data_IF_400452237475
#
_entry.id   IF_400452237475
#
_cell.length_a   1.000
_cell.length_b   1.000
_cell.length_c   1.000
_cell.angle_alpha   90.00
_cell.angle_beta   90.00
_cell.angle_gamma   90.00
#
_symmetry.space_group_name_H-M   'P 1'
#
loop_
_entity.id
_entity.type
_entity.pdbx_description
1 polymer ?
#
# COMPACT_ATOMS: atom_id res chain seq x y z
N UNK A 1 -5.94 8.33 15.53
CA UNK A 1 -4.27 8.63 15.66
C UNK A 1 -4.21 8.65 14.08
N UNK A 2 -3.75 9.76 13.54
CA UNK A 2 -3.69 10.24 12.04
C UNK A 2 -1.98 9.04 10.97
N UNK A 3 -2.66 7.73 10.80
CA UNK A 3 -2.31 6.96 9.61
C UNK A 3 -1.07 8.22 8.93
N UNK A 4 -0.23 7.89 9.13
CA UNK A 4 1.59 8.58 8.71
C UNK A 4 1.63 8.25 7.06
N UNK A 5 1.04 7.22 6.91
CA UNK A 5 0.87 6.93 5.30
C UNK A 5 -0.60 8.23 4.35
N UNK A 6 -1.26 8.20 5.13
CA UNK A 6 -2.55 9.36 5.03
C UNK A 6 -1.90 10.99 5.08
N UNK A 7 -1.15 11.22 5.99
CA UNK A 7 -0.41 12.73 5.72
C UNK A 7 0.66 12.74 4.50
N UNK A 8 1.74 11.24 4.45
CA UNK A 8 2.45 11.84 3.15
C UNK A 8 1.24 11.60 2.45
N UNK A 9 0.32 11.05 1.76
CA UNK A 9 -0.34 11.03 0.48
C UNK A 9 -0.98 12.54 0.32
N UNK A 10 -1.35 13.17 1.31
CA UNK A 10 -2.22 14.54 1.27
C UNK A 10 -1.26 15.68 0.66
N UNK A 11 0.18 15.61 1.38
CA UNK A 11 1.19 16.35 1.08
C UNK A 11 1.73 16.00 -0.42
N UNK A 12 1.64 14.85 -0.43
CA UNK A 12 1.93 14.36 -2.14
C UNK A 12 1.09 15.29 -3.07
N UNK A 13 -0.61 15.35 -2.65
CA UNK A 13 -1.45 15.52 -3.23
C UNK A 13 -0.98 17.30 -3.08
N UNK A 14 -0.86 18.14 -2.52
CA UNK A 14 -0.25 19.71 -2.18
C UNK A 14 0.66 19.68 -3.21
N UNK A 15 1.65 18.94 -3.48
CA UNK A 15 2.84 19.31 -4.59
C UNK A 15 2.03 19.10 -6.04
N UNK A 16 1.44 18.24 -6.12
CA UNK A 16 0.58 17.87 -7.67
C UNK A 16 -0.62 18.78 -7.82
N UNK A 17 -0.92 19.71 -7.22
CA UNK A 17 -1.85 20.46 -7.31
C UNK A 17 -1.43 21.84 -7.70
N UNK A 18 -1.82 22.07 -8.63
CA UNK A 18 -0.89 23.86 -9.23
C UNK A 18 -1.74 25.21 -8.83
N UNK A 19 -3.29 24.90 -7.88
CA UNK A 19 -3.76 26.01 -7.16
C UNK A 19 -2.81 26.79 -5.95
N UNK A 20 -1.70 25.45 -5.17
CA UNK A 20 -0.83 25.90 -4.54
C UNK A 20 -0.03 26.51 -4.36
N UNK A 21 0.37 27.46 -3.38
CA UNK A 21 1.63 28.09 -3.57
C UNK A 21 2.73 27.78 -3.32
N UNK A 22 3.79 28.19 -3.93
CA UNK A 22 5.16 27.84 -3.92
C UNK A 22 5.42 27.26 -2.20
N UNK A 23 5.15 28.20 -1.36
CA UNK A 23 5.58 28.13 0.07
C UNK A 23 4.73 27.33 0.71
N UNK A 24 3.60 26.59 0.18
CA UNK A 24 3.00 25.48 0.83
C UNK A 24 3.42 24.27 0.22
N UNK A 25 4.19 24.34 -0.61
CA UNK A 25 4.78 23.21 -1.95
C UNK A 25 6.30 22.83 -0.55
N UNK A 26 7.11 23.84 -0.98
CA UNK A 26 8.16 23.51 -0.05
C UNK A 26 7.98 22.92 1.17
N UNK A 27 6.87 23.65 2.04
CA UNK A 27 6.97 22.64 3.71
C UNK A 27 6.37 21.42 2.72
N UNK A 28 5.38 21.43 2.17
CA UNK A 28 4.91 19.83 1.90
C UNK A 28 6.41 18.61 1.43
N UNK A 29 7.28 19.42 0.70
CA UNK A 29 8.33 18.73 0.32
C UNK A 29 8.90 18.02 1.75
N UNK A 30 9.86 19.67 2.65
CA UNK A 30 10.13 18.97 3.69
C UNK A 30 9.86 18.14 5.12
N UNK A 31 8.39 18.03 4.93
CA UNK A 31 7.38 17.38 5.62
C UNK A 31 7.40 15.79 4.67
N UNK A 32 7.76 15.77 3.61
CA UNK A 32 8.02 14.50 2.86
C UNK A 32 9.08 13.76 3.33
N UNK A 33 10.40 14.85 2.97
CA UNK A 33 11.80 14.35 3.52
C UNK A 33 11.78 13.80 4.87
N UNK A 34 11.19 14.87 5.98
CA UNK A 34 11.45 14.33 7.09
C UNK A 34 10.34 13.15 7.55
N UNK A 35 9.46 12.81 6.96
CA UNK A 35 8.43 11.03 7.13
C UNK A 35 9.90 10.48 6.73
N UNK A 36 10.17 10.85 5.23
CA UNK A 36 11.15 9.71 4.73
C UNK A 36 12.21 9.34 5.19
N UNK A 37 12.90 10.37 6.28
CA UNK A 37 13.97 9.50 6.89
C UNK A 37 13.81 9.55 8.71
N UNK A 38 12.47 9.52 9.04
CA UNK A 38 11.85 8.53 10.33
C UNK A 38 11.10 7.42 9.63
N UNK A 39 11.44 7.12 8.91
CA UNK A 39 10.83 5.39 8.27
C UNK A 39 9.27 5.46 7.95
N UNK A 40 8.40 6.31 8.63
CA UNK A 40 7.15 6.27 9.00
C UNK A 40 6.62 6.53 7.59
N UNK A 41 6.83 6.86 5.97
CA UNK A 41 6.28 6.43 5.43
C UNK A 41 6.52 4.84 4.29
N UNK A 42 7.37 4.59 5.22
CA UNK A 42 7.09 2.87 4.56
C UNK A 42 6.03 1.84 5.58
N UNK A 43 5.69 2.13 6.42
CA UNK A 43 4.26 1.80 6.72
C UNK A 43 3.30 1.59 5.45
N UNK A 44 3.34 2.58 4.50
CA UNK A 44 2.48 3.13 3.08
C UNK A 44 2.58 2.36 1.95
N UNK A 45 3.83 1.87 1.47
CA UNK A 45 4.27 1.70 0.31
C UNK A 45 5.02 0.06 0.56
N UNK A 46 5.48 -0.22 1.40
CA UNK A 46 5.60 -2.10 2.02
C UNK A 46 4.49 -2.51 2.07
N UNK A 47 4.91 -3.88 1.82
CA UNK A 47 3.53 -4.99 2.07
C UNK A 47 3.58 -5.48 3.75
N UNK A 48 4.23 -4.34 4.51
CA UNK A 48 4.24 -4.24 6.20
C UNK A 48 2.55 -4.04 6.40
N UNK A 49 1.94 -3.48 5.63
CA UNK A 49 0.41 -2.89 6.51
C UNK A 49 -0.51 -3.89 5.73
N UNK A 50 -0.40 -4.63 5.13
CA UNK A 50 -1.27 -5.51 4.71
C UNK A 50 -1.29 -6.72 5.71
N UNK A 51 -1.92 -7.45 6.33
CA UNK A 51 -2.19 -8.49 7.71
C UNK A 51 -2.10 -9.50 6.73
N UNK A 52 -0.72 -10.12 6.84
CA UNK A 52 -0.47 -11.02 5.70
C UNK A 52 -1.59 -12.32 5.65
N UNK A 53 -1.85 -12.18 6.98
CA UNK A 53 -3.03 -13.51 6.78
C UNK A 53 -4.59 -12.53 5.98
N UNK A 54 -4.72 -11.70 5.73
CA UNK A 54 -5.81 -10.75 4.74
C UNK A 54 -5.35 -11.41 3.54
N UNK A 55 -3.75 -10.88 2.93
CA UNK A 55 -3.36 -11.22 1.88
C UNK A 55 -3.85 -13.06 1.43
N UNK A 56 -2.97 -13.86 2.20
CA UNK A 56 -3.62 -15.30 2.37
C UNK A 56 -5.01 -15.70 1.92
N UNK A 57 -5.85 -15.11 3.11
CA UNK A 57 -7.04 -15.48 3.04
C UNK A 57 -7.94 -14.81 1.79
N UNK A 58 -7.15 -13.69 1.42
CA UNK A 58 -8.09 -13.08 -0.42
C UNK A 58 -7.77 -14.32 -1.21
N UNK A 59 -6.53 -14.54 -1.07
CA UNK A 59 -6.04 -15.94 -2.47
C UNK A 59 -6.66 -16.92 -1.97
N UNK A 60 -6.69 -17.29 -0.81
CA UNK A 60 -8.08 -18.69 -0.92
C UNK A 60 -9.19 -18.79 -1.12
N UNK A 61 -9.76 -17.23 -0.89
CA UNK A 61 -11.39 -16.81 -1.20
C UNK A 61 -11.24 -16.77 -2.93
N UNK A 62 -10.10 -16.76 -3.72
CA UNK A 62 -10.03 -16.09 -5.16
C UNK A 62 -10.32 -17.37 -5.77
N UNK A 63 -9.24 -18.89 -4.98
CA UNK A 63 -9.32 -20.12 -5.43
C UNK A 63 -10.70 -21.17 -5.27
N UNK A 64 -11.55 -20.34 -4.21
CA UNK A 64 -12.83 -21.11 -4.07
C UNK A 64 -14.13 -20.43 -4.82
N UNK A 65 -13.88 -19.22 -5.20
CA UNK A 65 -14.92 -18.79 -6.38
C UNK A 65 -14.65 -19.24 -7.47
N UNK A 66 -16.45 -19.50 -8.02
CA UNK A 66 -16.23 -20.36 -9.17
C UNK A 66 -16.45 -19.01 -10.29
N UNK A 67 -16.49 -18.10 -9.88
CA UNK A 67 -16.76 -16.45 -11.00
C UNK A 67 -15.34 -16.34 -11.01
N UNK A 68 -14.17 -16.69 -10.86
CA UNK A 68 -12.85 -16.21 -10.78
C UNK A 68 -12.19 -17.14 -12.00
N UNK A 69 -11.56 -16.24 -13.01
CA UNK A 69 -10.57 -17.10 -14.05
C UNK A 69 -9.76 -18.48 -13.23
N UNK A 70 -9.41 -19.16 -14.32
CA UNK A 70 -8.21 -19.98 -14.54
C UNK A 70 -7.01 -19.42 -13.97
N UNK A 71 -6.44 -18.90 -15.14
CA UNK A 71 -5.60 -17.90 -14.82
C UNK A 71 -5.17 -17.13 -13.40
N UNK A 72 -6.26 -16.69 -12.98
CA UNK A 72 -6.69 -15.39 -11.40
C UNK A 72 -6.53 -16.61 -10.44
N UNK A 73 -6.96 -17.72 -10.66
CA UNK A 73 -6.41 -18.87 -9.65
C UNK A 73 -5.42 -19.38 -9.72
N UNK A 74 -4.47 -19.73 -10.94
CA UNK A 74 -3.01 -20.03 -11.00
C UNK A 74 -1.93 -19.03 -10.64
N UNK A 75 -2.04 -17.45 -10.43
CA UNK A 75 -1.55 -16.51 -9.96
C UNK A 75 -1.74 -16.81 -8.25
N UNK A 76 -3.12 -17.20 -8.00
CA UNK A 76 -3.07 -17.37 -6.23
C UNK A 76 -2.55 -18.29 -5.83
N UNK A 77 -2.68 -19.20 -6.45
CA UNK A 77 -1.91 -20.42 -5.99
C UNK A 77 0.16 -20.35 -5.89
N UNK A 78 0.35 -19.66 -6.97
CA UNK A 78 1.87 -19.23 -6.46
C UNK A 78 2.05 -18.41 -5.36
N UNK A 79 0.94 -17.49 -5.50
CA UNK A 79 1.53 -16.27 -4.05
C UNK A 79 1.13 -16.92 -3.10
N UNK A 80 0.34 -18.45 -2.90
CA UNK A 80 -0.13 -18.64 -1.71
C UNK A 80 1.65 -19.51 -0.98
N UNK A 81 1.73 -20.09 -2.43
CA UNK A 81 3.32 -21.27 -1.88
C UNK A 81 4.26 -20.06 -1.51
N UNK A 82 4.76 -19.02 -2.51
CA UNK A 82 5.40 -18.34 -2.17
C UNK A 82 5.44 -17.63 -0.57
N UNK A 83 4.29 -17.53 -0.22
CA UNK A 83 3.99 -17.08 1.30
C UNK A 83 3.78 -18.47 2.05
N UNK A 84 4.42 -19.97 1.63
CA UNK A 84 4.06 -20.57 2.71
C UNK A 84 2.48 -21.21 3.05
N UNK A 85 1.58 -20.75 2.12
CA UNK A 85 0.17 -20.75 2.96
C UNK A 85 -0.39 -21.73 1.92
N UNK A 86 -0.46 -22.93 3.00
CA UNK A 86 -1.57 -24.40 2.41
C UNK A 86 -3.18 -23.65 1.54
N UNK A 87 -3.51 -24.42 0.88
CA UNK A 87 -4.60 -23.92 0.40
C UNK A 87 -5.69 -25.15 -0.52
#
# INVERSE_FOLDING_TARGET
MSNSGNVAGGHKANLANSNTSDESKQHSKEVLDELEQSGEVNQGNGDAGKNQGNVIGGHKANLKNPNTSEESKEHSKQVLEEKGADY
#
